data_IF_534936252295
#
_entry.id   IF_534936252295
#
_cell.length_a   1.000
_cell.length_b   1.000
_cell.length_c   1.000
_cell.angle_alpha   90.00
_cell.angle_beta   90.00
_cell.angle_gamma   90.00
#
_symmetry.space_group_name_H-M   'P 1'
#
loop_
_entity.id
_entity.type
_entity.pdbx_description
1 polymer ?
#
# COMPACT_ATOMS: atom_id res chain seq x y z
N UNK A 1 -8.77 6.11 6.83
CA UNK A 1 -8.73 6.08 5.21
C UNK A 1 -7.96 6.54 4.85
N UNK A 2 -6.99 6.04 3.67
CA UNK A 2 -6.22 7.28 3.27
C UNK A 2 -6.90 7.72 1.94
N UNK A 3 -8.03 7.86 1.79
CA UNK A 3 -8.90 8.84 1.00
C UNK A 3 -9.50 9.92 0.88
N UNK A 4 -8.54 10.15 2.71
CA UNK A 4 -8.73 11.92 3.21
C UNK A 4 -7.97 12.49 2.89
N UNK A 5 -6.92 11.85 1.83
CA UNK A 5 -5.86 12.23 1.76
C UNK A 5 -5.18 12.63 0.29
N UNK A 6 -6.25 13.78 0.16
CA UNK A 6 -5.83 14.02 -1.39
C UNK A 6 -4.58 14.53 -2.03
N UNK A 7 -3.71 14.92 -1.04
CA UNK A 7 -2.16 14.83 -1.58
C UNK A 7 -1.09 14.19 -1.35
N UNK A 8 -1.59 12.94 -0.62
CA UNK A 8 -1.05 11.56 -0.78
C UNK A 8 0.09 11.18 -1.98
N UNK A 9 1.62 11.75 -1.87
CA UNK A 9 2.16 11.15 -3.16
C UNK A 9 3.07 9.67 -2.92
N UNK A 10 3.31 10.20 -1.50
CA UNK A 10 4.32 8.70 -1.15
C UNK A 10 3.81 8.01 0.52
N UNK A 11 4.05 6.42 0.14
CA UNK A 11 3.49 5.76 0.83
C UNK A 11 4.74 4.74 1.27
N UNK A 12 5.00 4.47 2.79
CA UNK A 12 6.14 3.94 3.24
C UNK A 12 5.33 2.83 4.16
N UNK A 13 5.29 1.36 3.70
CA UNK A 13 4.60 0.67 4.71
C UNK A 13 5.80 -0.37 4.87
N UNK A 14 7.14 0.25 5.03
CA UNK A 14 7.96 -0.70 5.30
C UNK A 14 8.18 -1.49 6.62
N UNK A 15 8.56 -3.09 6.87
CA UNK A 15 8.51 -3.80 7.95
C UNK A 15 7.47 -4.07 8.69
N UNK A 16 5.84 -3.89 7.89
CA UNK A 16 4.57 -3.70 7.91
C UNK A 16 4.56 -5.29 7.95
N UNK A 17 3.81 -6.19 8.49
CA UNK A 17 2.82 -6.92 8.25
C UNK A 17 1.23 -7.12 7.60
N UNK A 18 1.46 -7.03 5.86
CA UNK A 18 0.77 -6.58 5.19
C UNK A 18 -0.41 -8.17 5.18
N UNK A 19 -0.33 -9.26 5.12
CA UNK A 19 -0.59 -10.50 5.47
C UNK A 19 -1.78 -10.09 4.16
N UNK A 20 -1.63 -10.05 2.90
CA UNK A 20 -2.31 -9.89 2.36
C UNK A 20 -3.23 -8.95 1.79
N UNK A 21 -3.61 -7.96 3.07
CA UNK A 21 -4.46 -6.55 3.08
C UNK A 21 -3.92 -5.74 2.07
N UNK A 22 -2.81 -5.92 1.38
CA UNK A 22 -2.23 -4.33 0.76
C UNK A 22 -3.37 -3.65 -0.44
N UNK A 23 -3.74 -4.45 -1.20
CA UNK A 23 -5.48 -3.98 -1.68
C UNK A 23 -6.44 -3.20 -0.99
N UNK A 24 -6.53 -3.62 0.42
CA UNK A 24 -7.28 -3.12 1.44
C UNK A 24 -6.52 -1.57 2.07
N UNK A 25 -5.61 -1.50 1.82
CA UNK A 25 -5.11 -0.42 1.81
C UNK A 25 -5.19 0.47 1.21
N UNK A 26 -5.11 0.03 0.09
CA UNK A 26 -4.21 1.05 -1.20
C UNK A 26 -5.67 1.55 -1.45
N UNK A 27 -6.85 0.63 -1.91
CA UNK A 27 -8.08 0.71 -2.57
C UNK A 27 -8.50 2.17 -2.16
N UNK A 28 -8.40 2.92 -1.16
CA UNK A 28 -9.44 4.25 -0.78
C UNK A 28 -8.21 5.37 -1.84
N UNK A 29 -7.71 4.74 -2.15
CA UNK A 29 -6.61 6.11 -2.28
C UNK A 29 -7.60 6.93 -3.85
N UNK A 30 -7.15 8.51 -3.54
CA UNK A 30 -7.98 9.01 -4.66
C UNK A 30 -7.01 9.59 -5.99
N UNK A 31 -5.90 9.20 -5.73
CA UNK A 31 -4.72 9.31 -6.99
C UNK A 31 -4.03 7.98 -6.86
N UNK A 32 -3.01 8.08 -8.18
CA UNK A 32 -2.07 6.84 -7.95
C UNK A 32 -0.74 7.53 -6.99
N UNK A 33 -0.24 6.89 -6.21
CA UNK A 33 1.06 7.32 -5.36
C UNK A 33 2.19 6.97 -6.47
N UNK A 34 2.94 8.26 -6.29
CA UNK A 34 4.43 8.14 -6.68
C UNK A 34 5.76 7.48 -6.74
N UNK A 35 5.54 6.98 -5.34
CA UNK A 35 6.18 6.37 -4.54
C UNK A 35 5.70 5.25 -3.27
N UNK A 36 5.99 3.99 -3.45
CA UNK A 36 5.22 2.92 -2.37
C UNK A 36 6.66 2.44 -1.78
N UNK A 37 6.62 2.42 -0.74
CA UNK A 37 7.95 1.56 0.11
C UNK A 37 7.32 0.37 0.82
N UNK A 38 7.93 -0.59 0.09
CA UNK A 38 7.06 -1.83 0.97
C UNK A 38 8.42 -2.70 1.61
N UNK A 39 9.39 -2.29 2.03
CA UNK A 39 11.34 -2.93 2.32
C UNK A 39 10.81 -3.54 3.24
N UNK A 40 10.89 -4.51 3.77
CA UNK A 40 11.18 -5.75 4.75
C UNK A 40 9.55 -5.83 4.85
N UNK A 41 8.84 -6.11 3.97
CA UNK A 41 7.71 -6.43 4.35
C UNK A 41 7.62 -8.14 4.18
N UNK A 42 6.85 -8.84 4.48
CA UNK A 42 6.14 -10.12 4.11
C UNK A 42 5.41 -10.40 3.13
N UNK A 43 5.22 -10.06 1.69
CA UNK A 43 3.90 -10.64 0.92
C UNK A 43 3.80 -11.33 0.41
N UNK A 44 2.37 -11.88 0.70
CA UNK A 44 1.37 -13.13 -0.15
C UNK A 44 1.09 -12.67 -1.22
N UNK A 45 1.13 -13.97 -1.67
CA UNK A 45 0.92 -13.85 -3.39
C UNK A 45 -0.29 -12.95 -3.46
N UNK A 46 -1.55 -12.89 -2.43
CA UNK A 46 -2.24 -11.54 -2.57
C UNK A 46 -2.03 -10.42 -2.62
N UNK A 47 -1.26 -10.35 -2.13
CA UNK A 47 -0.22 -8.76 -2.24
C UNK A 47 0.54 -8.72 -3.61
N UNK A 48 0.95 -9.78 -4.04
CA UNK A 48 1.77 -9.71 -5.18
C UNK A 48 1.08 -9.45 -6.58
N UNK A 49 -0.48 -10.12 -6.20
CA UNK A 49 -1.28 -10.20 -7.46
C UNK A 49 -2.10 -8.56 -7.54
N UNK A 50 -1.87 -7.74 -6.66
CA UNK A 50 -2.37 -6.89 -6.53
C UNK A 50 -1.68 -5.28 -7.30
N UNK A 51 0.07 -5.98 -7.02
CA UNK A 51 0.59 -4.87 -7.47
C UNK A 51 0.87 -5.17 -8.66
#
# INVERSE_FOLDING_TARGET
>A
QLGMLPSLRELNLGSSRLSGNLRQILCDLQAPLESLELAFCSLLPADLAFL
#
